data_IF_775496064521
#
_entry.id   IF_775496064521
#
_cell.length_a   1.000
_cell.length_b   1.000
_cell.length_c   1.000
_cell.angle_alpha   90.00
_cell.angle_beta   90.00
_cell.angle_gamma   90.00
#
_symmetry.space_group_name_H-M   'P 1'
#
loop_
_entity.id
_entity.type
_entity.pdbx_description
1 polymer ?
#
# COMPACT_ATOMS: atom_id res chain seq x y z
N UNK A 1 16.56 7.53 -10.17
CA UNK A 1 15.93 6.93 -11.93
C UNK A 1 16.65 6.12 -12.71
N UNK A 2 16.45 4.67 -12.87
CA UNK A 2 17.00 4.17 -13.88
C UNK A 2 16.54 3.67 -14.78
N UNK A 3 17.51 4.31 -16.46
CA UNK A 3 17.38 4.06 -17.25
C UNK A 3 17.58 2.58 -17.85
N UNK A 4 18.18 1.93 -17.02
CA UNK A 4 18.93 0.38 -17.49
C UNK A 4 18.58 -0.41 -16.08
N UNK A 5 17.63 -1.48 -16.54
CA UNK A 5 17.55 -2.43 -15.83
C UNK A 5 16.21 -2.72 -14.99
N UNK A 6 14.99 -3.69 -14.07
CA UNK A 6 14.41 -3.01 -13.59
C UNK A 6 13.93 -2.75 -11.80
N UNK A 7 13.03 -2.45 -11.35
CA UNK A 7 12.46 -2.37 -10.13
C UNK A 7 13.17 -2.83 -9.15
N UNK A 8 13.48 -4.64 -9.10
CA UNK A 8 14.37 -5.06 -7.86
C UNK A 8 15.71 -5.28 -7.99
N UNK A 9 16.26 -4.64 -9.21
CA UNK A 9 17.83 -4.17 -9.38
C UNK A 9 18.24 -3.18 -8.61
N UNK A 10 17.47 -1.95 -8.90
CA UNK A 10 17.20 -0.66 -8.32
C UNK A 10 17.58 -0.96 -6.66
N UNK A 11 16.41 -2.10 -6.19
CA UNK A 11 16.06 -2.35 -4.99
C UNK A 11 17.36 -2.67 -4.35
N UNK A 12 17.81 -3.37 -4.93
CA UNK A 12 19.07 -4.28 -4.35
C UNK A 12 20.47 -3.16 -3.82
N UNK A 13 19.82 -2.35 -4.84
CA UNK A 13 21.46 -1.31 -4.49
C UNK A 13 20.72 -0.16 -3.28
N UNK A 14 19.77 -0.36 -2.97
CA UNK A 14 19.28 0.40 -2.32
C UNK A 14 19.16 -0.16 -0.75
N UNK A 15 19.09 -1.69 -0.82
CA UNK A 15 19.43 -2.42 0.58
C UNK A 15 20.77 -2.53 0.64
N UNK A 16 21.70 -2.56 -0.45
CA UNK A 16 23.38 -2.47 -0.34
C UNK A 16 23.66 -1.77 0.72
N UNK A 17 23.48 -0.22 0.27
CA UNK A 17 23.82 0.80 0.68
C UNK A 17 23.47 1.78 1.42
N UNK A 18 21.71 1.98 1.53
CA UNK A 18 21.02 2.44 2.70
C UNK A 18 20.39 1.51 3.60
N UNK A 19 20.16 0.35 3.16
CA UNK A 19 19.52 -0.64 3.91
C UNK A 19 18.23 -0.48 4.96
N UNK A 20 17.80 -1.28 5.67
CA UNK A 20 16.55 -1.14 5.61
C UNK A 20 16.49 -0.40 6.82
N UNK A 21 15.30 0.16 8.04
CA UNK A 21 15.07 0.69 9.02
C UNK A 21 15.10 -0.33 10.22
N UNK A 22 15.88 -0.10 11.21
CA UNK A 22 15.67 -1.04 12.37
C UNK A 22 14.57 -1.62 12.58
N UNK A 23 14.77 -2.80 12.37
CA UNK A 23 13.60 -3.88 13.21
C UNK A 23 12.51 -4.05 11.70
N UNK A 24 12.43 -3.59 10.50
CA UNK A 24 12.06 -3.12 9.47
C UNK A 24 12.52 -4.78 8.82
N UNK A 25 11.47 -5.82 8.26
CA UNK A 25 12.16 -7.28 8.11
C UNK A 25 11.72 -6.83 6.24
N UNK A 26 11.35 -6.07 5.54
CA UNK A 26 10.48 -5.80 4.63
C UNK A 26 10.58 -4.75 4.06
N UNK A 27 10.42 -4.60 2.58
CA UNK A 27 10.08 -3.42 1.52
C UNK A 27 8.76 -3.80 1.31
N UNK A 28 8.08 -2.12 0.80
CA UNK A 28 7.31 -2.69 -0.17
C UNK A 28 7.05 -1.24 -0.83
N UNK A 29 6.21 -1.00 -1.69
CA UNK A 29 5.97 -0.35 -2.81
C UNK A 29 4.34 0.38 -2.85
N UNK A 30 4.48 1.41 -2.35
CA UNK A 30 2.75 2.24 -2.29
C UNK A 30 2.57 3.31 -3.34
N UNK A 31 1.65 3.39 -4.19
CA UNK A 31 1.53 4.17 -5.14
C UNK A 31 -0.04 4.89 -4.33
N UNK A 32 -0.19 6.21 -4.09
CA UNK A 32 -1.28 7.00 -4.16
C UNK A 32 -1.65 7.36 -5.58
N UNK A 33 -3.28 7.45 -6.00
CA UNK A 33 -3.98 7.53 -6.83
C UNK A 33 -4.70 8.64 -6.41
N UNK A 34 -4.60 9.96 -6.84
CA UNK A 34 -5.48 10.99 -6.78
C UNK A 34 -6.62 11.20 -7.85
N UNK A 35 -7.84 10.21 -7.57
CA UNK A 35 -8.96 10.58 -8.52
C UNK A 35 -9.77 11.60 -8.23
N UNK A 36 -11.11 11.51 -9.05
CA UNK A 36 -11.61 12.77 -9.06
C UNK A 36 -12.51 13.07 -7.72
N UNK A 37 -13.17 12.41 -7.33
CA UNK A 37 -13.66 12.20 -5.82
C UNK A 37 -13.22 11.90 -4.65
N UNK A 38 -12.01 10.88 -4.88
CA UNK A 38 -11.28 10.63 -3.73
C UNK A 38 -9.55 9.84 -4.21
N UNK A 39 -9.23 10.01 -3.05
CA UNK A 39 -7.64 9.48 -3.00
C UNK A 39 -7.98 7.98 -2.20
N UNK A 40 -6.99 7.52 -3.11
CA UNK A 40 -6.64 6.08 -2.66
C UNK A 40 -5.14 5.52 -2.87
N UNK A 41 -4.51 4.67 -1.88
CA UNK A 41 -3.47 4.61 -1.51
C UNK A 41 -3.30 2.94 -2.08
N UNK A 42 -2.41 2.10 -2.75
CA UNK A 42 -2.47 0.63 -2.81
C UNK A 42 -1.06 0.08 -2.39
N UNK A 43 -0.61 -0.82 -1.60
CA UNK A 43 0.53 -1.12 -1.46
C UNK A 43 -0.02 -2.60 -1.11
N UNK A 44 0.91 -4.13 -1.59
CA UNK A 44 2.71 -3.94 -2.47
C UNK A 44 2.31 -3.89 -4.13
N UNK A 45 2.86 -2.55 -4.47
CA UNK A 45 2.38 -2.74 -6.05
C UNK A 45 3.62 -3.27 -6.83
N UNK A 46 4.96 -3.22 -5.92
CA UNK A 46 6.29 -4.07 -6.98
C UNK A 46 7.72 -4.67 -6.68
N UNK A 47 7.24 -5.33 -5.26
CA UNK A 47 8.26 -5.57 -4.22
C UNK A 47 8.24 -7.45 -4.24
N UNK A 48 7.08 -7.60 -3.09
CA UNK A 48 6.82 -8.92 -2.66
C UNK A 48 5.86 -9.45 -3.25
N UNK A 49 6.70 -10.73 -4.02
CA UNK A 49 5.20 -12.02 -5.34
C UNK A 49 4.53 -12.54 -4.24
N UNK A 50 5.17 -13.30 -3.02
CA UNK A 50 3.65 -13.82 -2.30
C UNK A 50 4.29 -13.71 -1.05
N UNK A 51 4.26 -12.30 0.00
CA UNK A 51 4.16 -11.77 1.03
C UNK A 51 3.68 -13.18 2.45
N UNK A 52 4.23 -12.91 3.22
CA UNK A 52 3.78 -13.60 4.27
C UNK A 52 2.55 -12.56 4.67
N UNK A 53 1.85 -13.23 5.69
CA UNK A 53 0.73 -12.42 7.06
C UNK A 53 1.68 -11.27 7.12
N UNK A 54 2.74 -11.37 8.23
CA UNK A 54 3.76 -11.03 9.46
C UNK A 54 4.17 -9.74 8.46
N UNK A 55 4.75 -9.97 7.22
CA UNK A 55 4.84 -8.46 6.19
C UNK A 55 4.26 -8.20 5.40
N UNK A 56 2.75 -8.83 5.38
CA UNK A 56 1.75 -8.04 5.33
C UNK A 56 1.63 -6.64 6.43
N UNK A 57 1.73 -7.00 7.31
CA UNK A 57 1.08 -6.63 8.55
C UNK A 57 2.35 -5.46 8.79
N UNK A 58 3.37 -5.96 8.94
CA UNK A 58 4.84 -5.06 8.75
C UNK A 58 4.25 -3.90 7.41
N UNK A 59 4.17 -4.00 6.05
CA UNK A 59 4.36 -2.85 5.37
C UNK A 59 2.72 -2.10 5.41
N UNK A 60 1.74 -2.77 5.56
CA UNK A 60 0.60 -2.15 6.55
C UNK A 60 0.06 -0.87 7.43
N UNK A 61 1.07 -1.39 8.36
CA UNK A 61 1.15 -0.27 8.94
C UNK A 61 2.15 0.73 8.41
N UNK A 62 3.49 0.77 7.74
CA UNK A 62 4.51 1.33 7.46
C UNK A 62 3.89 2.26 6.42
N UNK A 63 2.74 1.24 5.40
CA UNK A 63 1.85 2.40 4.73
C UNK A 63 0.81 3.87 5.21
N UNK A 64 0.27 2.76 6.41
CA UNK A 64 -0.75 4.06 6.61
C UNK A 64 0.16 5.03 8.04
N UNK A 65 1.22 5.05 8.09
CA UNK A 65 2.40 5.72 8.86
C UNK A 65 2.41 6.64 7.89
N UNK A 66 3.38 6.28 6.79
CA UNK A 66 3.50 7.35 5.48
C UNK A 66 2.39 8.21 5.27
N UNK A 67 0.93 7.42 5.03
CA UNK A 67 -0.38 8.37 4.57
C UNK A 67 -0.74 9.68 5.69
N UNK A 68 -0.39 9.23 6.83
CA UNK A 68 -0.36 10.28 8.34
C UNK A 68 0.51 11.53 8.14
N UNK A 69 1.83 11.07 7.21
CA UNK A 69 2.70 12.18 6.94
C UNK A 69 2.10 12.59 5.92
N UNK A 70 1.91 12.56 5.15
CA UNK A 70 1.31 13.23 3.98
C UNK A 70 -0.63 13.78 4.89
N UNK A 71 -1.06 14.31 5.39
CA UNK A 71 -2.18 14.38 6.27
C UNK A 71 -3.25 13.91 5.54
N UNK A 72 -3.50 12.54 5.31
CA UNK A 72 -4.22 11.53 4.98
C UNK A 72 -4.68 10.75 6.27
N UNK A 73 -5.61 10.78 6.40
CA UNK A 73 -6.00 9.87 7.52
C UNK A 73 -6.42 8.40 7.21
N UNK A 74 -5.46 7.35 7.28
CA UNK A 74 -5.81 5.87 6.51
C UNK A 74 -7.09 5.07 6.73
N UNK A 75 -7.60 4.59 6.37
CA UNK A 75 -9.08 3.71 6.58
C UNK A 75 -8.62 2.47 5.64
N UNK A 76 -7.93 1.27 6.57
CA UNK A 76 -7.34 -0.04 5.31
C UNK A 76 -7.98 -0.75 5.43
N UNK A 77 -8.33 -1.00 4.06
CA UNK A 77 -9.35 -2.30 4.20
C UNK A 77 -7.68 -3.99 3.25
N UNK A 78 -7.80 -4.61 3.83
CA UNK A 78 -7.16 -5.43 3.76
C UNK A 78 -8.26 -6.52 2.63
N UNK A 79 -7.52 -6.89 0.91
CA UNK A 79 -8.05 -7.59 0.31
C UNK A 79 -7.87 -8.53 -0.10
N UNK A 80 -9.32 -9.10 -0.47
CA UNK A 80 -8.95 -10.83 -0.85
C UNK A 80 -10.18 -11.07 -1.91
N UNK A 81 -10.44 -12.43 -2.98
CA UNK A 81 -11.29 -12.64 -3.62
C UNK A 81 -12.42 -13.37 -2.46
N UNK A 82 -12.51 -12.98 -0.81
CA UNK A 82 -13.62 -13.25 -0.62
C UNK A 82 -14.06 -12.67 0.64
N UNK A 83 -15.09 -12.48 1.33
CA UNK A 83 -15.23 -11.61 2.72
C UNK A 83 -15.73 -12.43 3.91
N UNK A 84 -14.85 -11.58 4.72
CA UNK A 84 -15.05 -11.45 6.22
C UNK A 84 -14.92 -13.60 6.54
N UNK A 85 -14.09 -14.30 5.82
CA UNK A 85 -14.08 -15.91 6.49
C UNK A 85 -14.78 -16.45 5.52
N UNK A 86 -15.47 -16.20 4.58
CA UNK A 86 -16.44 -17.13 3.24
C UNK A 86 -15.81 -17.87 2.79
N UNK A 87 -14.40 -17.48 2.38
CA UNK A 87 -14.18 -18.72 2.20
C UNK A 87 -12.40 -19.12 2.54
N UNK A 88 -11.92 -20.56 1.91
CA UNK A 88 -11.28 -21.19 2.54
C UNK A 88 -9.31 -21.09 1.90
N UNK A 89 -9.55 -20.22 1.17
CA UNK A 89 -8.18 -19.93 0.31
C UNK A 89 -7.24 -19.48 1.37
N UNK A 90 -5.79 -20.27 1.07
CA UNK A 90 -4.67 -19.88 1.82
C UNK A 90 -4.60 -18.39 1.43
N UNK A 91 -4.82 -17.92 0.58
CA UNK A 91 -4.61 -15.70 0.28
C UNK A 91 -5.40 -15.69 1.61
N UNK A 92 -7.16 -15.94 1.89
CA UNK A 92 -8.04 -15.56 2.19
C UNK A 92 -7.42 -15.91 4.00
N UNK A 93 -7.25 -16.46 4.38
CA UNK A 93 -6.61 -17.00 5.36
C UNK A 93 -5.10 -15.99 6.01
N UNK A 94 -4.35 -16.03 4.80
CA UNK A 94 -2.96 -15.36 4.95
C UNK A 94 -3.63 -13.90 5.29
N UNK A 95 -4.76 -13.23 4.75
CA UNK A 95 -4.97 -11.71 5.04
C UNK A 95 -5.59 -11.31 6.18
N UNK A 96 -6.74 -12.67 6.66
CA UNK A 96 -7.15 -12.48 8.35
C UNK A 96 -6.21 -12.57 9.46
N UNK A 97 -5.25 -13.87 8.92
CA UNK A 97 -3.90 -13.81 9.85
C UNK A 97 -3.04 -12.04 10.11
N UNK A 98 -3.09 -11.16 8.40
CA UNK A 98 -2.49 -10.42 8.68
C UNK A 98 -3.41 -9.05 9.54
N UNK A 99 -4.34 -9.20 9.51
CA UNK A 99 -5.46 -8.41 9.98
C UNK A 99 -5.16 -8.52 11.82
N UNK A 100 -5.22 -9.41 12.00
CA UNK A 100 -4.86 -9.94 13.67
C UNK A 100 -3.44 -9.15 13.84
N UNK A 101 -2.75 -8.93 13.10
CA UNK A 101 -1.21 -9.00 13.49
C UNK A 101 -1.40 -7.28 13.42
N UNK A 102 -1.92 -6.84 12.55
CA UNK A 102 -2.01 -5.25 12.27
C UNK A 102 -2.77 -4.64 13.35
N UNK A 103 -3.52 -4.97 13.86
CA UNK A 103 -4.40 -5.12 15.03
C UNK A 103 -3.63 -5.09 16.57
N UNK A 104 -2.67 -6.01 16.81
CA UNK A 104 -1.73 -6.24 17.87
C UNK A 104 -1.03 -4.89 17.94
N UNK A 105 -0.31 -4.64 16.48
CA UNK A 105 0.81 -3.21 16.54
C UNK A 105 0.59 -2.36 16.62
N UNK A 106 -1.08 -1.85 15.83
CA UNK A 106 -1.39 -0.71 15.93
C UNK A 106 -3.06 -0.29 16.18
N UNK A 107 -3.23 -0.72 17.02
CA UNK A 107 -4.78 -1.02 18.15
C UNK A 107 -5.67 0.02 17.40
N UNK A 108 -4.89 1.40 17.23
CA UNK A 108 -5.79 3.24 16.83
C UNK A 108 -5.67 2.79 15.02
N UNK A 109 -5.33 2.03 14.65
CA UNK A 109 -5.74 1.88 13.18
C UNK A 109 -7.28 1.48 12.42
N UNK A 110 -7.73 2.01 12.08
CA UNK A 110 -9.04 1.90 11.41
C UNK A 110 -8.39 0.84 10.45
N UNK A 111 -9.30 -0.62 10.43
CA UNK A 111 -8.86 -1.30 9.44
C UNK A 111 -9.90 -2.39 9.80
N UNK A 112 -9.98 -3.03 8.16
CA UNK A 112 -10.99 -4.18 8.33
C UNK A 112 -10.71 -5.48 7.00
N UNK A 113 -11.35 -6.52 7.26
CA UNK A 113 -10.86 -7.37 6.21
C UNK A 113 -10.79 -8.86 6.33
N UNK A 114 -11.01 -9.70 5.60
CA UNK A 114 -10.72 -9.55 4.00
C UNK A 114 -11.86 -9.44 3.58
N UNK A 115 -11.74 -8.63 2.61
CA UNK A 115 -13.01 -8.27 1.64
C UNK A 115 -12.47 -8.14 0.29
N UNK A 116 -13.72 -8.29 -0.25
CA UNK A 116 -13.82 -7.39 -1.85
C UNK A 116 -13.14 -6.00 -1.95
N UNK A 117 -12.64 -5.37 -3.23
CA UNK A 117 -12.63 -4.39 -3.52
C UNK A 117 -13.93 -3.65 -3.34
N UNK A 118 -14.99 -3.84 -3.88
CA UNK A 118 -15.95 -3.36 -3.97
C UNK A 118 -16.86 -2.57 -2.62
N UNK A 119 -16.49 -4.24 -1.75
CA UNK A 119 -17.03 -3.59 -0.22
C UNK A 119 -15.86 -2.89 0.64
N UNK A 120 -14.44 -2.85 0.23
CA UNK A 120 -13.66 -1.70 0.39
C UNK A 120 -14.21 -0.25 0.03
N UNK A 121 -14.48 -0.41 -1.02
CA UNK A 121 -15.25 0.71 -1.80
C UNK A 121 -15.99 1.60 -1.46
N UNK A 122 -17.03 0.89 -0.83
CA UNK A 122 -19.04 1.23 -0.67
C UNK A 122 -19.17 0.38 0.94
N UNK A 123 -19.41 1.31 1.44
CA UNK A 123 -19.71 0.98 2.80
C UNK A 123 -21.15 0.55 3.19
N UNK A 124 -21.99 0.66 2.36
CA UNK A 124 -23.32 0.67 2.07
C UNK A 124 -23.24 -1.16 1.88
N UNK A 125 -22.30 -1.49 1.13
CA UNK A 125 -22.38 -2.82 0.58
C UNK A 125 -21.57 -3.61 1.64
N UNK A 126 -20.23 -3.01 2.16
CA UNK A 126 -20.38 -3.72 3.42
C UNK A 126 -20.78 -3.94 4.28
N UNK A 127 -21.53 -3.02 4.94
CA UNK A 127 -22.45 -3.47 5.93
C UNK A 127 -23.26 -4.19 6.14
N UNK A 128 -24.27 -4.28 4.76
CA UNK A 128 -24.79 -5.50 4.47
C UNK A 128 -24.77 -7.46 4.46
N UNK A 129 -22.97 -7.36 4.21
CA UNK A 129 -22.35 -8.39 4.51
C UNK A 129 -21.72 -8.39 5.54
N UNK A 130 -21.24 -7.60 6.52
CA UNK A 130 -20.71 -7.48 8.05
C UNK A 130 -21.08 -6.57 8.52
N UNK A 131 -22.05 -6.08 9.48
CA UNK A 131 -23.10 -5.63 10.11
C UNK A 131 -21.90 -4.70 11.04
N UNK A 132 -21.15 -5.80 11.79
CA UNK A 132 -20.01 -5.24 12.68
C UNK A 132 -18.88 -4.51 12.18
N UNK A 133 -18.79 -4.75 10.91
CA UNK A 133 -17.76 -3.92 10.34
C UNK A 133 -17.32 -2.70 11.26
N UNK A 134 -15.82 -3.08 11.58
CA UNK A 134 -15.05 -1.54 12.25
C UNK A 134 -15.16 -0.31 11.18
N UNK A 135 -14.75 -1.09 10.34
CA UNK A 135 -14.43 0.62 9.09
C UNK A 135 -15.45 1.53 8.65
N UNK A 136 -15.36 2.35 8.80
CA UNK A 136 -16.28 3.61 8.98
C UNK A 136 -15.88 4.42 7.18
N UNK A 137 -17.11 4.30 6.36
CA UNK A 137 -16.89 5.23 5.09
C UNK A 137 -16.09 4.16 3.64
N UNK A 138 -15.51 4.88 3.31
CA UNK A 138 -15.03 4.03 2.15
C UNK A 138 -13.27 3.84 2.57
N UNK A 139 -12.34 2.69 2.50
CA UNK A 139 -11.13 2.71 2.37
C UNK A 139 -10.75 3.57 1.80
N UNK A 140 -9.30 4.00 2.01
CA UNK A 140 -8.43 4.72 1.54
C UNK A 140 -7.30 4.32 0.64
N UNK A 141 -6.46 3.07 1.91
CA UNK A 141 -5.07 2.17 1.94
C UNK A 141 -6.21 0.63 1.61
N UNK A 142 -5.85 0.54 -0.25
CA UNK A 142 -5.79 -1.05 -0.52
C UNK A 142 -4.60 -1.76 0.02
N UNK A 143 -4.91 -2.74 0.52
CA UNK A 143 -3.78 -4.20 1.00
C UNK A 143 -3.99 -5.12 -0.30
N UNK A 144 -2.73 -5.27 -1.03
CA UNK A 144 -3.31 -6.52 -1.81
C UNK A 144 -2.50 -7.58 -1.40
N UNK A 145 -3.04 -9.14 -1.41
CA UNK A 145 -2.59 -9.97 -0.90
C UNK A 145 -1.01 -10.39 -1.62
N UNK A 146 -0.71 -10.16 -2.58
CA UNK A 146 0.08 -10.07 -3.78
C UNK A 146 0.88 -9.01 -4.77
N UNK A 147 1.80 -9.27 -5.01
CA UNK A 147 2.11 -7.99 -6.02
C UNK A 147 1.52 -7.97 -7.23
N UNK A 148 1.27 -9.09 -7.48
CA UNK A 148 0.55 -9.40 -8.92
C UNK A 148 -1.13 -8.87 -8.88
N UNK A 149 -1.58 -8.69 -7.86
CA UNK A 149 -2.93 -7.56 -7.65
C UNK A 149 -2.84 -6.59 -7.18
N UNK A 150 -1.23 -6.26 -6.51
CA UNK A 150 -1.46 -5.01 -6.40
C UNK A 150 -1.32 -4.01 -7.52
N UNK A 151 -0.57 -4.87 -8.28
CA UNK A 151 0.05 -3.54 -9.81
C UNK A 151 -0.88 -3.89 -10.83
N UNK A 152 -1.66 -5.27 -10.69
CA UNK A 152 -2.87 -4.94 -11.84
C UNK A 152 -4.20 -4.01 -11.26
N UNK A 153 -4.47 -4.08 -10.16
CA UNK A 153 -5.29 -3.47 -10.14
C UNK A 153 -5.11 -1.36 -9.80
N UNK A 154 -3.36 -1.12 -9.06
CA UNK A 154 -3.42 -0.11 -9.61
C UNK A 154 -2.94 0.27 -10.86
N UNK A 155 -2.68 -0.41 -12.16
CA UNK A 155 -2.61 -0.03 -13.64
C UNK A 155 -4.08 0.08 -13.72
N UNK A 156 -5.02 -0.43 -13.77
CA UNK A 156 -6.79 -0.64 -14.24
C UNK A 156 -7.06 0.79 -13.15
N UNK A 157 -6.97 1.36 -11.87
CA UNK A 157 -7.62 2.39 -11.72
C UNK A 157 -6.72 3.47 -12.20
N UNK A 158 -5.59 3.65 -12.16
CA UNK A 158 -5.07 4.53 -12.75
C UNK A 158 -5.05 4.95 -14.42
N UNK A 159 -5.58 4.15 -15.08
CA UNK A 159 -5.73 4.13 -16.51
C UNK A 159 -7.60 4.50 -16.69
N UNK A 160 -8.20 3.80 -16.03
CA UNK A 160 -9.88 3.92 -15.55
C UNK A 160 -10.30 5.25 -15.15
N UNK A 161 -9.55 6.21 -14.63
CA UNK A 161 -9.98 6.94 -13.97
C UNK A 161 -9.77 8.27 -15.00
N UNK A 162 -9.24 8.26 -15.91
CA UNK A 162 -9.14 9.26 -16.70
C UNK A 162 -8.35 10.33 -16.67
N UNK A 163 -6.83 10.09 -16.48
CA UNK A 163 -5.96 11.31 -16.76
C UNK A 163 -5.24 11.60 -15.35
N UNK A 164 -5.46 10.86 -14.30
CA UNK A 164 -5.66 10.98 -12.57
C UNK A 164 -4.26 11.25 -12.33
N UNK A 165 -3.84 11.81 -11.36
CA UNK A 165 -2.24 11.91 -10.98
C UNK A 165 -1.66 10.80 -9.84
N UNK A 166 -0.82 10.34 -10.57
CA UNK A 166 -0.48 8.67 -9.58
C UNK A 166 0.78 9.68 -8.97
N UNK A 167 0.64 9.51 -7.41
CA UNK A 167 1.85 9.92 -6.79
C UNK A 167 2.43 8.43 -6.36
N UNK A 168 3.99 8.18 -6.18
CA UNK A 168 4.73 7.47 -6.00
C UNK A 168 5.37 6.08 -7.02
N UNK A 169 6.35 5.52 -7.20
CA UNK A 169 5.95 4.44 -5.66
C UNK A 169 6.81 4.86 -4.37
N UNK A 170 6.26 5.11 -3.45
CA UNK A 170 6.74 5.13 -2.00
C UNK A 170 7.54 4.06 -1.95
N UNK A 171 8.86 4.18 -1.43
CA UNK A 171 9.64 2.93 -0.83
C UNK A 171 9.23 2.66 0.65
N UNK A 172 8.90 1.78 1.16
CA UNK A 172 8.28 1.32 2.45
C UNK A 172 9.23 0.76 3.02
N UNK A 173 10.00 0.69 4.12
CA UNK A 173 10.89 -0.03 5.18
C UNK A 173 12.37 0.58 4.96
N UNK A 174 12.45 1.63 4.10
CA UNK A 174 14.00 2.40 4.25
C UNK A 174 14.01 2.63 5.06
N UNK A 175 16.07 2.62 5.11
CA UNK A 175 16.60 3.58 6.45
C UNK A 175 16.60 5.08 5.95
N UNK A 176 16.38 5.67 4.81
CA UNK A 176 16.25 6.89 4.62
C UNK A 176 15.27 7.25 3.13
N UNK A 177 14.77 8.25 2.84
CA UNK A 177 13.84 9.13 1.90
C UNK A 177 14.34 8.76 0.61
N UNK A 178 14.27 7.72 0.15
CA UNK A 178 14.57 7.44 -0.97
C UNK A 178 13.27 6.42 -1.60
N UNK A 179 13.57 6.93 -2.99
CA UNK A 179 11.87 6.11 -4.13
C UNK A 179 13.00 5.48 -5.16
N UNK A 180 12.02 4.34 -5.97
CA UNK A 180 12.61 3.69 -6.97
C UNK A 180 11.35 4.38 -8.42
N UNK A 181 12.35 4.87 -9.26
CA UNK A 181 11.51 5.44 -10.34
C UNK A 181 12.39 4.82 -11.41
N UNK A 182 11.31 3.97 -12.31
CA UNK A 182 11.72 3.72 -13.83
C UNK A 182 11.68 4.61 -14.74
N UNK A 183 12.34 3.80 -16.26
CA UNK A 183 12.26 4.78 -17.22
C UNK A 183 11.28 5.24 -17.81
N UNK A 184 9.95 4.32 -17.85
CA UNK A 184 8.75 5.25 -17.70
C UNK A 184 8.15 6.18 -17.08
N UNK A 185 8.85 6.50 -15.93
CA UNK A 185 8.17 7.44 -15.30
C UNK A 185 7.88 9.08 -15.64
N UNK A 186 7.04 9.82 -16.17
CA UNK A 186 7.27 11.29 -16.41
C UNK A 186 7.57 11.93 -15.52
N UNK A 187 8.04 13.20 -16.35
CA UNK A 187 8.79 14.57 -15.52
C UNK A 187 8.06 14.83 -14.20
N UNK A 188 6.60 15.25 -14.38
CA UNK A 188 5.43 15.23 -13.38
C UNK A 188 5.89 14.26 -11.90
N UNK A 189 6.04 13.06 -12.29
CA UNK A 189 6.42 12.08 -11.32
C UNK A 189 7.85 12.24 -10.76
N UNK A 190 8.72 12.79 -11.47
CA UNK A 190 9.94 12.83 -11.23
C UNK A 190 10.48 13.88 -10.10
N UNK A 191 9.48 15.30 -10.57
CA UNK A 191 9.21 16.18 -9.49
C UNK A 191 9.20 15.69 -8.43
N UNK A 192 7.52 15.30 -8.33
CA UNK A 192 6.70 14.72 -7.06
C UNK A 192 7.07 13.48 -6.63
N UNK A 193 8.18 13.25 -6.84
CA UNK A 193 8.87 12.01 -5.92
C UNK A 193 10.23 12.97 -5.74
N UNK A 194 10.72 13.46 -5.95
CA UNK A 194 11.88 14.17 -5.85
C UNK A 194 11.26 14.90 -4.14
N UNK A 195 9.84 15.95 -4.35
CA UNK A 195 9.33 16.69 -3.64
C UNK A 195 9.18 16.10 -2.07
N UNK A 196 8.69 14.46 -2.47
CA UNK A 196 7.90 13.50 -1.18
C UNK A 196 9.28 13.18 -0.59
N UNK A 197 10.43 13.05 -1.24
CA UNK A 197 11.61 12.73 -0.57
C UNK A 197 12.13 13.62 0.18
N UNK A 198 12.04 15.12 -0.43
CA UNK A 198 12.32 16.33 1.00
C UNK A 198 11.67 16.18 2.28
N UNK A 199 10.24 15.92 1.53
CA UNK A 199 9.42 15.65 3.09
C UNK A 199 9.55 14.89 3.88
N UNK A 200 9.94 13.82 3.37
CA UNK A 200 10.45 12.76 4.24
C UNK A 200 11.79 12.89 4.97
N UNK A 201 12.74 13.62 4.34
CA UNK A 201 13.91 14.06 5.10
C UNK A 201 14.15 14.69 6.15
N UNK A 202 13.12 15.64 6.24
CA UNK A 202 12.62 16.80 6.94
C UNK A 202 11.92 15.71 8.42
N UNK A 203 11.29 15.09 8.06
CA UNK A 203 10.82 14.63 9.14
C UNK A 203 11.24 13.21 9.85
N UNK A 204 12.55 13.04 9.65
CA UNK A 204 13.11 11.87 10.30
C UNK A 204 14.40 13.04 11.08
N UNK A 205 14.45 14.28 10.89
CA UNK A 205 15.50 14.95 11.70
C UNK A 205 14.54 15.50 13.02
#
# INVERSE_FOLDING_TARGET
>A
CGAVSGFHDHLRFIDEVIGRKPGAQTYAAMNILLLNERTVALVDTHVNDDPSAEQIAEYTVAAAEEMRRLNLAPKVALLSRSNFGTGSSASGAKMRRALELVRERAPELEIDGEMHGDCALDEALRLRILPSSTLKGEANLLVCPNVDSGNIAYNLLKTTAGGNVAVGPFLLGANAAVHILTSSSTVRRIVNMAAMAVVNADAVR
#
